data_IF_265815308621
#
_entry.id   IF_265815308621
#
_cell.length_a   1.000
_cell.length_b   1.000
_cell.length_c   1.000
_cell.angle_alpha   90.00
_cell.angle_beta   90.00
_cell.angle_gamma   90.00
#
_symmetry.space_group_name_H-M   'P 1'
#
loop_
_entity.id
_entity.type
_entity.pdbx_description
1 polymer ?
#
# COMPACT_ATOMS: atom_id res chain seq x y z
N UNK A 1 -64.02 53.07 18.76
CA UNK A 1 -62.61 52.96 17.77
C UNK A 1 -61.82 51.44 18.62
N UNK A 2 -61.17 51.29 17.36
CA UNK A 2 -60.89 51.09 16.20
C UNK A 2 -60.86 49.58 15.57
N UNK A 3 -61.55 49.23 14.77
CA UNK A 3 -61.25 49.03 13.28
C UNK A 3 -60.27 47.96 12.99
N UNK A 4 -60.55 46.97 12.87
CA UNK A 4 -59.65 45.31 11.71
C UNK A 4 -59.34 46.58 10.68
N UNK A 5 -58.01 46.59 9.66
CA UNK A 5 -57.77 46.79 8.67
C UNK A 5 -56.77 45.78 7.91
N UNK A 6 -56.81 45.04 7.15
CA UNK A 6 -55.97 44.28 6.05
C UNK A 6 -54.63 44.98 5.63
N UNK A 7 -53.37 44.52 6.17
CA UNK A 7 -52.43 44.47 4.51
C UNK A 7 -52.03 43.54 4.54
N UNK A 8 -52.37 42.59 3.48
CA UNK A 8 -50.94 41.87 3.06
C UNK A 8 -50.50 42.46 1.71
N UNK A 9 -48.88 42.06 1.93
CA UNK A 9 -48.45 42.35 0.74
C UNK A 9 -47.02 41.28 0.56
N UNK A 10 -47.45 40.48 -0.33
CA UNK A 10 -46.19 39.88 -1.34
C UNK A 10 -44.74 39.05 -0.42
N UNK A 11 -44.97 37.89 -0.62
CA UNK A 11 -43.65 37.11 -0.71
C UNK A 11 -42.41 37.87 -1.37
N UNK A 12 -41.70 37.00 -0.19
CA UNK A 12 -40.27 36.73 -0.95
C UNK A 12 -39.51 35.32 -0.66
N UNK A 13 -39.37 34.47 -1.54
CA UNK A 13 -39.16 33.41 -1.14
C UNK A 13 -37.69 32.74 -0.94
N UNK A 14 -37.19 33.11 0.68
CA UNK A 14 -35.74 33.09 1.17
C UNK A 14 -35.71 31.38 0.75
N UNK A 15 -34.95 31.10 -0.20
CA UNK A 15 -34.18 29.89 -0.45
C UNK A 15 -33.52 29.08 0.89
N UNK A 16 -33.79 27.88 1.59
CA UNK A 16 -32.90 26.96 2.28
C UNK A 16 -31.22 27.31 1.53
N UNK A 17 -30.28 27.03 2.50
CA UNK A 17 -29.41 27.26 1.95
C UNK A 17 -28.68 25.62 2.40
N UNK A 18 -28.68 25.04 1.32
CA UNK A 18 -28.20 23.67 0.36
C UNK A 18 -26.81 23.20 1.57
N UNK A 19 -27.59 21.91 2.37
CA UNK A 19 -26.73 20.78 2.82
C UNK A 19 -25.19 21.07 2.35
N UNK A 20 -24.09 21.40 2.68
CA UNK A 20 -22.75 21.58 2.41
C UNK A 20 -22.23 19.96 2.43
N UNK A 21 -21.98 19.34 1.24
CA UNK A 21 -21.65 17.99 1.43
C UNK A 21 -20.15 17.60 1.66
N UNK A 22 -20.06 17.49 3.00
CA UNK A 22 -18.85 17.03 3.84
C UNK A 22 -18.58 15.63 2.48
N UNK A 23 -17.51 16.59 1.22
CA UNK A 23 -16.92 14.86 1.22
C UNK A 23 -15.90 14.40 1.78
N UNK A 24 -16.08 13.38 2.48
CA UNK A 24 -15.05 12.22 3.08
C UNK A 24 -14.06 11.75 2.53
N UNK A 25 -13.20 11.89 2.92
CA UNK A 25 -11.84 11.59 3.00
C UNK A 25 -11.65 10.02 2.65
N UNK A 26 -10.96 9.95 1.27
CA UNK A 26 -10.89 8.88 -0.14
C UNK A 26 -10.63 7.47 0.95
N UNK A 27 -11.35 6.37 1.32
CA UNK A 27 -11.29 5.71 1.80
C UNK A 27 -10.72 4.45 0.61
N UNK A 28 -9.75 3.75 0.92
CA UNK A 28 -9.33 2.32 0.51
C UNK A 28 -9.81 1.82 0.39
N UNK A 29 -10.47 1.35 -1.02
CA UNK A 29 -11.33 0.36 -1.29
C UNK A 29 -10.42 -0.86 -1.47
N UNK A 30 -10.96 -2.09 -0.75
CA UNK A 30 -10.51 -3.77 -0.35
C UNK A 30 -10.63 -4.21 -2.58
N UNK A 31 -9.59 -5.03 -2.55
CA UNK A 31 -9.18 -5.35 -4.11
C UNK A 31 -10.24 -6.11 -4.20
N UNK A 32 -10.53 -5.90 -5.49
CA UNK A 32 -11.60 -6.66 -6.44
C UNK A 32 -10.34 -7.75 -6.66
N UNK A 33 -10.90 -8.81 -6.60
CA UNK A 33 -9.61 -10.07 -6.77
C UNK A 33 -9.03 -9.53 -8.86
N UNK A 34 -7.76 -9.60 -8.68
CA UNK A 34 -7.45 -8.59 -10.41
C UNK A 34 -7.94 -9.71 -11.52
N UNK A 35 -8.39 -7.94 -12.22
CA UNK A 35 -9.06 -8.37 -13.37
C UNK A 35 -8.12 -8.64 -14.30
N UNK A 36 -8.36 -9.83 -15.78
CA UNK A 36 -7.63 -10.80 -16.46
C UNK A 36 -6.93 -9.90 -16.94
N UNK A 37 -6.66 -8.69 -17.28
CA UNK A 37 -5.74 -7.14 -17.66
C UNK A 37 -4.65 -7.51 -16.89
N UNK A 38 -4.59 -7.42 -15.70
CA UNK A 38 -3.36 -7.15 -14.45
C UNK A 38 -2.63 -8.78 -14.97
N UNK A 39 -2.93 -9.84 -14.93
CA UNK A 39 -2.49 -11.10 -15.00
C UNK A 39 -1.81 -11.01 -16.48
N UNK A 40 -2.06 -10.25 -17.24
CA UNK A 40 -1.55 -10.45 -18.78
C UNK A 40 -0.42 -9.82 -19.11
N UNK A 41 -0.22 -8.24 -18.34
CA UNK A 41 0.73 -7.23 -18.08
C UNK A 41 1.91 -8.09 -17.42
N UNK A 42 1.58 -8.67 -16.43
CA UNK A 42 2.87 -9.15 -15.64
C UNK A 42 3.13 -10.84 -16.39
N UNK A 43 2.73 -11.33 -16.95
CA UNK A 43 3.38 -11.91 -18.21
C UNK A 43 4.17 -11.84 -19.30
N UNK A 44 3.60 -10.48 -19.98
CA UNK A 44 4.68 -10.14 -21.17
C UNK A 44 5.63 -9.02 -20.20
N UNK A 45 5.70 -8.75 -19.33
CA UNK A 45 6.87 -8.29 -18.42
C UNK A 45 7.87 -9.48 -18.13
N UNK A 46 7.58 -10.58 -18.05
CA UNK A 46 8.05 -11.71 -17.11
C UNK A 46 9.03 -12.45 -18.80
N UNK A 47 8.02 -12.50 -20.02
CA UNK A 47 8.71 -12.95 -21.23
C UNK A 47 9.44 -12.03 -21.70
N UNK A 48 9.24 -10.40 -21.47
CA UNK A 48 10.76 -9.60 -22.48
C UNK A 48 11.60 -9.72 -21.84
N UNK A 49 11.18 -9.74 -20.03
CA UNK A 49 12.77 -9.98 -19.34
C UNK A 49 13.54 -11.71 -19.66
N UNK A 50 12.86 -12.60 -19.61
CA UNK A 50 13.25 -13.86 -19.65
C UNK A 50 14.15 -14.30 -21.61
N UNK A 51 13.56 -12.98 -22.19
CA UNK A 51 14.32 -13.12 -23.39
C UNK A 51 16.09 -12.44 -23.69
N UNK A 52 16.05 -11.45 -22.37
CA UNK A 52 17.19 -10.49 -22.15
C UNK A 52 18.07 -11.18 -21.37
N UNK A 53 17.64 -12.21 -20.41
CA UNK A 53 19.12 -12.72 -19.20
C UNK A 53 18.75 -14.44 -19.85
N UNK A 54 20.00 -14.61 -19.51
CA UNK A 54 20.00 -16.47 -19.77
C UNK A 54 19.83 -16.94 -17.80
N UNK A 55 18.40 -17.03 -17.81
CA UNK A 55 17.25 -17.36 -16.36
C UNK A 55 16.37 -18.23 -16.91
N UNK A 56 16.65 -19.21 -16.98
CA UNK A 56 15.44 -20.05 -17.21
C UNK A 56 14.76 -20.54 -16.16
N UNK A 57 12.88 -20.55 -16.16
CA UNK A 57 12.29 -20.71 -15.19
C UNK A 57 11.69 -19.61 -14.67
N UNK A 58 12.46 -18.16 -14.96
CA UNK A 58 12.02 -17.10 -14.02
C UNK A 58 10.70 -16.92 -13.57
N UNK A 59 9.85 -16.53 -12.87
CA UNK A 59 8.96 -16.37 -12.08
C UNK A 59 9.14 -15.10 -11.20
N UNK A 60 7.69 -14.13 -11.37
CA UNK A 60 7.71 -13.11 -10.32
C UNK A 60 7.83 -13.37 -9.11
N UNK A 61 7.21 -14.61 -8.68
CA UNK A 61 7.55 -15.21 -7.21
C UNK A 61 9.07 -15.17 -6.58
N UNK A 62 10.00 -15.06 -7.62
CA UNK A 62 11.41 -15.52 -7.91
C UNK A 62 11.64 -13.85 -6.98
N UNK A 63 11.49 -13.01 -7.72
CA UNK A 63 11.54 -11.16 -6.92
C UNK A 63 11.09 -11.29 -5.14
N UNK A 64 10.09 -12.00 -5.20
CA UNK A 64 9.74 -11.88 -3.94
C UNK A 64 10.59 -13.18 -2.99
N UNK A 65 10.86 -14.05 -3.36
CA UNK A 65 11.82 -14.70 -2.40
C UNK A 65 12.97 -14.27 -2.55
N UNK A 66 13.45 -13.62 -3.44
CA UNK A 66 14.59 -13.16 -3.64
C UNK A 66 14.65 -11.60 -2.68
N UNK A 67 13.99 -10.82 -2.68
CA UNK A 67 13.39 -10.06 -1.64
C UNK A 67 13.60 -10.04 -0.12
N UNK A 68 12.95 -11.00 0.22
CA UNK A 68 12.59 -11.61 1.52
C UNK A 68 13.66 -12.29 2.21
N UNK A 69 14.75 -13.19 0.86
CA UNK A 69 15.56 -13.49 1.76
C UNK A 69 16.85 -12.49 2.22
N UNK A 70 17.30 -11.72 1.36
CA UNK A 70 17.98 -10.83 1.61
C UNK A 70 17.56 -9.82 2.83
N UNK A 71 16.30 -9.01 2.70
CA UNK A 71 15.49 -8.09 4.02
C UNK A 71 16.01 -9.27 5.40
N UNK A 72 15.70 -10.66 5.49
CA UNK A 72 16.05 -11.41 6.38
C UNK A 72 18.04 -11.48 6.78
N UNK A 73 18.86 -11.61 5.81
CA UNK A 73 19.87 -11.63 5.98
C UNK A 73 20.31 -10.37 6.15
N UNK A 74 19.89 -8.88 5.75
CA UNK A 74 20.26 -8.11 6.49
C UNK A 74 19.55 -7.74 8.26
N UNK A 75 18.85 -8.34 8.88
CA UNK A 75 18.90 -8.51 10.06
C UNK A 75 16.97 -8.04 10.21
N UNK A 76 16.61 -7.98 8.96
CA UNK A 76 14.58 -7.52 9.11
C UNK A 76 13.67 -8.24 9.79
N UNK A 77 13.30 -8.12 10.92
CA UNK A 77 12.74 -9.20 11.37
C UNK A 77 11.25 -10.18 10.65
N UNK A 78 11.44 -11.21 10.49
CA UNK A 78 10.52 -12.43 9.80
C UNK A 78 9.20 -11.94 9.98
N UNK A 79 8.36 -11.60 10.88
CA UNK A 79 7.18 -10.69 11.46
C UNK A 79 7.20 -9.85 10.79
N UNK A 80 7.92 -9.04 10.36
CA UNK A 80 7.86 -7.63 9.43
C UNK A 80 7.76 -7.81 7.97
N UNK A 81 8.50 -9.20 7.79
CA UNK A 81 8.92 -9.67 6.62
C UNK A 81 8.13 -10.14 6.15
N UNK A 82 6.58 -11.03 6.77
CA UNK A 82 5.59 -11.75 6.36
C UNK A 82 4.52 -10.89 6.02
N UNK A 83 4.05 -9.26 6.84
CA UNK A 83 3.57 -8.61 6.59
C UNK A 83 3.88 -7.67 5.89
N UNK A 84 4.95 -7.60 5.18
CA UNK A 84 5.24 -6.54 3.93
C UNK A 84 4.75 -8.08 2.74
N UNK A 85 5.21 -9.01 3.21
CA UNK A 85 4.82 -9.80 2.12
C UNK A 85 2.77 -10.39 1.86
N UNK A 86 2.35 -9.13 3.05
CA UNK A 86 0.84 -9.84 3.52
C UNK A 86 0.77 -11.52 3.37
N UNK A 87 1.70 -11.97 4.16
CA UNK A 87 1.74 -13.49 4.47
C UNK A 87 -0.27 -13.48 5.67
N UNK A 88 -0.60 -14.46 5.27
CA UNK A 88 -1.75 -15.05 6.10
C UNK A 88 -1.58 -15.55 7.76
N UNK A 89 -1.55 -14.84 9.03
CA UNK A 89 -0.63 -15.53 10.20
C UNK A 89 -1.33 -16.48 10.48
N UNK A 90 -1.66 -17.92 10.83
CA UNK A 90 -2.28 -18.94 11.65
C UNK A 90 -2.15 -18.98 12.77
N UNK A 91 -1.23 -18.27 13.57
CA UNK A 91 -0.83 -18.30 15.24
C UNK A 91 -2.09 -17.89 15.52
N UNK A 92 -2.52 -18.94 16.80
CA UNK A 92 -3.64 -18.40 17.80
C UNK A 92 -3.31 -17.38 18.40
N UNK A 93 -2.63 -16.43 18.30
CA UNK A 93 -1.95 -15.08 18.64
C UNK A 93 -2.41 -14.28 17.67
N UNK A 94 -2.59 -14.57 16.85
CA UNK A 94 -3.22 -13.54 15.51
C UNK A 94 -4.20 -12.26 15.90
N UNK A 95 -5.12 -12.79 16.55
CA UNK A 95 -6.20 -12.11 17.51
C UNK A 95 -5.96 -11.27 18.14
N UNK A 96 -4.80 -10.89 19.21
CA UNK A 96 -4.24 -10.27 19.37
C UNK A 96 -3.17 -9.14 18.70
N UNK A 97 -2.57 -9.85 17.71
CA UNK A 97 -1.66 -8.67 16.90
C UNK A 97 -2.67 -7.70 16.10
N UNK A 98 -3.53 -6.98 16.30
CA UNK A 98 -3.83 -5.44 15.53
C UNK A 98 -2.81 -4.35 15.13
N UNK A 99 -1.67 -4.41 15.60
CA UNK A 99 -0.95 -3.60 15.22
C UNK A 99 -0.61 -3.76 13.48
N UNK A 100 -0.56 -2.76 12.92
CA UNK A 100 -0.30 -2.23 11.90
C UNK A 100 1.09 -2.77 11.40
N UNK A 101 2.47 -2.41 11.94
CA UNK A 101 3.86 -2.37 11.19
C UNK A 101 3.98 -1.61 10.82
N UNK A 102 3.25 -0.37 10.70
CA UNK A 102 3.78 0.23 9.43
C UNK A 102 4.80 1.17 9.35
N UNK A 103 5.58 1.37 10.69
CA UNK A 103 6.63 1.96 10.98
C UNK A 103 7.48 0.74 10.38
N UNK A 104 7.80 -0.40 10.73
CA UNK A 104 9.15 -1.45 10.86
C UNK A 104 9.06 -1.60 8.91
N UNK A 105 7.68 -1.76 8.68
CA UNK A 105 7.71 -2.12 7.41
C UNK A 105 8.10 -1.20 6.50
N UNK A 106 8.39 0.29 6.67
CA UNK A 106 8.70 1.31 6.19
C UNK A 106 9.96 1.36 6.33
N UNK A 107 10.49 0.99 7.44
CA UNK A 107 12.30 0.98 7.58
C UNK A 107 12.53 -0.16 6.93
N UNK A 108 11.91 -1.36 6.67
CA UNK A 108 12.58 -1.97 6.35
C UNK A 108 12.24 -2.30 4.98
N UNK A 109 11.72 -1.83 4.06
CA UNK A 109 11.44 -1.16 2.72
C UNK A 109 12.40 -0.20 2.18
N UNK A 110 12.77 0.93 3.17
CA UNK A 110 13.81 1.71 3.24
C UNK A 110 15.19 0.74 3.06
N UNK A 111 15.58 0.12 3.94
CA UNK A 111 16.74 -1.03 3.81
C UNK A 111 16.98 -1.63 2.52
N UNK A 112 15.59 -2.31 2.32
CA UNK A 112 15.80 -2.69 0.55
C UNK A 112 15.53 -1.96 0.08
N UNK A 113 14.95 -0.77 -0.53
CA UNK A 113 15.75 0.26 -1.69
C UNK A 113 17.01 0.54 -1.34
N UNK A 114 17.84 0.71 -0.64
CA UNK A 114 19.22 0.88 -0.62
C UNK A 114 20.04 0.20 -0.73
N UNK A 115 19.86 -1.47 -0.90
CA UNK A 115 20.36 -2.57 -0.70
C UNK A 115 19.97 -2.98 -2.15
N UNK A 116 18.98 -2.64 -2.93
CA UNK A 116 18.59 -2.37 -4.26
C UNK A 116 18.86 -1.90 -5.62
N UNK A 117 19.54 -0.91 -5.00
CA UNK A 117 20.03 0.17 -5.99
C UNK A 117 21.68 -0.05 -5.60
N UNK A 118 22.35 -0.73 -4.55
CA UNK A 118 23.46 -1.32 -4.29
C UNK A 118 24.07 -2.11 -5.64
N UNK A 119 22.76 -3.55 -5.55
CA UNK A 119 22.41 -4.22 -6.55
C UNK A 119 22.70 -3.77 -8.03
N UNK A 120 21.68 -2.41 -8.62
CA UNK A 120 22.00 -2.27 -9.66
C UNK A 120 22.75 -2.00 -10.06
N UNK A 121 23.72 -0.75 -9.18
CA UNK A 121 24.32 -0.27 -9.71
C UNK A 121 26.16 -0.76 -9.41
N UNK A 122 26.12 -2.23 -9.22
CA UNK A 122 26.90 -3.43 -9.17
C UNK A 122 27.75 -2.51 -8.11
N UNK A 123 27.31 -2.02 -6.97
CA UNK A 123 28.68 -1.88 -5.64
C UNK A 123 28.92 -2.99 -5.03
N UNK A 124 29.77 -3.27 -5.34
CA UNK A 124 30.80 -4.37 -4.11
C UNK A 124 30.86 -3.43 -2.87
N UNK A 125 29.90 -3.37 -1.34
CA UNK A 125 29.94 -2.91 -0.69
C UNK A 125 28.85 -3.53 0.56
N UNK A 126 29.29 -3.60 1.50
CA UNK A 126 28.15 -3.87 2.90
C UNK A 126 26.63 -2.79 3.04
N UNK A 127 25.78 -3.14 2.87
CA UNK A 127 24.84 -2.59 3.16
C UNK A 127 24.31 -2.45 4.80
N UNK A 128 24.57 -1.69 5.50
CA UNK A 128 24.71 -1.40 6.70
C UNK A 128 23.37 -2.45 7.52
N UNK A 129 23.81 -3.37 8.65
CA UNK A 129 23.10 -4.28 9.32
C UNK A 129 21.78 -3.36 9.28
N UNK A 130 20.53 -3.97 9.19
CA UNK A 130 19.06 -3.15 9.64
C UNK A 130 19.12 -2.98 11.25
N UNK A 131 18.89 -1.34 11.16
CA UNK A 131 19.05 -1.34 12.41
C UNK A 131 17.51 -0.41 12.37
N UNK A 132 16.41 -0.78 13.39
CA UNK A 132 15.23 0.54 13.29
C UNK A 132 16.28 1.67 13.88
N UNK A 133 16.07 2.58 12.80
CA UNK A 133 16.30 4.26 13.34
C UNK A 133 16.06 4.65 14.54
N UNK A 134 16.93 4.71 15.23
CA UNK A 134 16.77 5.68 16.81
C UNK A 134 15.59 7.23 16.60
#
# INVERSE_FOLDING_TARGET
>A
GGQYADHQVSADHGQEPQSESRRARRVFRPRSTGTRAARHRGRRQQSEAAATFPVTDFRGHDLRRTAASLMAGGGVPRLTISKILNHVETSITAVYDRHSYDAEKRAALDWWAVKLVAIIENRKGTVLAFSRGA
#
